data_IF_572388234501
#
_entry.id   IF_572388234501
#
_cell.length_a   1.000
_cell.length_b   1.000
_cell.length_c   1.000
_cell.angle_alpha   90.00
_cell.angle_beta   90.00
_cell.angle_gamma   90.00
#
_symmetry.space_group_name_H-M   'P 1'
#
loop_
_entity.id
_entity.type
_entity.pdbx_description
1 polymer ?
#
# COMPACT_ATOMS: atom_id res chain seq x y z
N UNK A 1 -15.56 -2.15 -26.57
CA UNK A 1 -15.41 -0.85 -24.96
C UNK A 1 -16.99 -1.06 -24.78
N UNK A 2 -18.33 -1.11 -25.11
CA UNK A 2 -19.41 -0.82 -24.75
C UNK A 2 -19.53 -2.13 -23.99
N UNK A 3 -19.16 -3.17 -24.30
CA UNK A 3 -19.81 -4.57 -23.89
C UNK A 3 -18.89 -4.96 -22.07
N UNK A 4 -17.70 -3.99 -22.01
CA UNK A 4 -16.70 -4.29 -21.18
C UNK A 4 -17.26 -3.44 -20.20
N UNK A 5 -17.79 -2.17 -20.38
CA UNK A 5 -18.55 -1.30 -19.70
C UNK A 5 -19.57 -1.88 -19.21
N UNK A 6 -20.78 -2.56 -19.57
CA UNK A 6 -21.79 -3.21 -18.88
C UNK A 6 -21.23 -4.33 -18.01
N UNK A 7 -20.44 -5.41 -18.49
CA UNK A 7 -19.80 -6.45 -17.69
C UNK A 7 -19.19 -5.22 -15.90
N UNK A 8 -18.51 -4.51 -16.28
CA UNK A 8 -17.88 -4.11 -15.12
C UNK A 8 -19.13 -2.90 -14.36
N UNK A 9 -20.28 -2.71 -14.88
CA UNK A 9 -21.45 -2.21 -14.06
C UNK A 9 -22.33 -3.60 -13.42
N UNK A 10 -22.63 -4.86 -14.10
CA UNK A 10 -23.10 -5.53 -14.06
C UNK A 10 -22.17 -6.54 -12.44
N UNK A 11 -21.06 -6.48 -12.36
CA UNK A 11 -20.19 -6.63 -11.03
C UNK A 11 -20.47 -5.56 -10.17
N UNK A 12 -20.30 -4.36 -10.26
CA UNK A 12 -20.40 -3.48 -9.64
C UNK A 12 -22.11 -3.37 -8.93
N UNK A 13 -22.72 -3.77 -9.76
CA UNK A 13 -24.27 -3.70 -9.02
C UNK A 13 -24.16 -5.42 -8.01
N UNK A 14 -23.58 -6.39 -8.52
CA UNK A 14 -23.82 -7.82 -7.53
C UNK A 14 -23.14 -7.66 -6.35
N UNK A 15 -21.55 -6.61 -6.62
CA UNK A 15 -20.48 -6.53 -5.15
C UNK A 15 -21.45 -5.91 -4.51
N UNK A 16 -22.15 -5.02 -4.46
CA UNK A 16 -23.20 -3.62 -4.34
C UNK A 16 -24.21 -4.34 -3.26
N UNK A 17 -24.66 -5.23 -3.71
CA UNK A 17 -25.71 -6.03 -3.43
C UNK A 17 -25.59 -6.97 -2.58
N UNK A 18 -24.50 -7.97 -2.26
CA UNK A 18 -23.71 -8.68 -1.53
C UNK A 18 -23.07 -7.49 -0.41
N UNK A 19 -23.55 -6.47 0.02
CA UNK A 19 -23.45 -5.68 0.97
C UNK A 19 -21.72 -5.36 1.13
N UNK A 20 -20.66 -6.34 0.38
CA UNK A 20 -18.92 -6.43 -0.25
C UNK A 20 -18.19 -4.77 0.39
N UNK A 21 -19.31 -3.81 -0.30
CA UNK A 21 -18.24 -2.36 0.00
C UNK A 21 -18.90 -2.06 1.27
N UNK A 22 -19.36 -2.21 2.21
CA UNK A 22 -19.89 -1.55 3.61
C UNK A 22 -18.29 -2.12 4.25
N UNK A 23 -18.17 -1.31 5.01
CA UNK A 23 -16.85 -1.19 5.72
C UNK A 23 -17.17 -1.83 7.53
N UNK A 24 -16.36 -2.74 8.05
CA UNK A 24 -16.35 -3.56 8.83
C UNK A 24 -15.86 -2.11 10.36
N UNK A 25 -15.79 -1.44 10.61
CA UNK A 25 -15.75 -0.97 11.58
C UNK A 25 -14.98 -0.99 13.22
N UNK A 26 -15.52 -2.44 13.47
CA UNK A 26 -14.83 -3.06 14.49
C UNK A 26 -13.39 -3.62 14.14
N UNK A 27 -13.58 -4.57 12.65
CA UNK A 27 -12.13 -4.90 12.33
C UNK A 27 -11.23 -3.97 12.04
N UNK A 28 -11.04 -2.72 11.53
CA UNK A 28 -10.41 -1.92 11.26
C UNK A 28 -10.12 -1.41 12.69
N UNK A 29 -10.47 -1.20 13.77
CA UNK A 29 -10.59 -0.72 14.74
C UNK A 29 -9.40 -1.23 15.81
N UNK A 30 -9.80 -2.61 15.63
CA UNK A 30 -9.27 -4.06 16.53
C UNK A 30 -7.27 -4.00 15.66
N UNK A 31 -7.72 -3.93 14.10
CA UNK A 31 -6.48 -4.11 13.67
C UNK A 31 -5.41 -2.63 14.06
N UNK A 32 -6.12 -1.84 14.23
CA UNK A 32 -5.13 -0.29 14.62
C UNK A 32 -4.95 -0.91 15.63
N UNK A 33 -5.21 -0.82 16.73
CA UNK A 33 -5.65 -1.26 18.58
C UNK A 33 -4.11 -2.03 18.37
N UNK A 34 -4.01 -3.16 17.34
CA UNK A 34 -3.45 -4.26 17.39
C UNK A 34 -1.69 -3.87 16.91
N UNK A 35 -1.74 -2.76 16.00
CA UNK A 35 -0.89 -2.50 15.37
C UNK A 35 0.12 -1.48 16.72
N UNK A 36 -0.90 -0.92 17.36
CA UNK A 36 -0.34 -0.09 18.22
C UNK A 36 0.80 -0.46 19.08
N UNK A 37 -0.07 -1.95 19.56
CA UNK A 37 0.10 -2.33 20.54
C UNK A 37 1.90 -3.20 20.20
N UNK A 38 1.49 -3.61 19.00
CA UNK A 38 2.86 -4.23 18.66
C UNK A 38 3.93 -3.16 18.54
N UNK A 39 3.57 -1.84 18.24
CA UNK A 39 4.78 -0.63 17.88
C UNK A 39 5.24 -0.28 19.60
N UNK A 40 4.23 -0.11 20.40
CA UNK A 40 4.55 0.46 21.86
C UNK A 40 5.86 -0.94 22.18
N UNK A 41 4.92 -2.38 22.23
CA UNK A 41 5.86 -3.71 22.66
C UNK A 41 7.55 -3.46 22.32
N UNK A 42 7.18 -2.93 20.92
CA UNK A 42 8.75 -2.98 20.37
C UNK A 42 9.71 -2.21 21.05
N UNK A 43 9.42 -0.64 21.07
CA UNK A 43 10.46 -0.28 22.08
C UNK A 43 10.55 -0.33 23.63
N UNK A 44 9.26 -0.95 24.40
CA UNK A 44 8.85 -1.29 25.93
C UNK A 44 10.42 -2.64 25.69
N UNK A 45 10.54 -3.40 24.70
CA UNK A 45 11.37 -4.61 24.99
C UNK A 45 12.49 -4.17 25.08
N UNK A 46 13.09 -3.12 23.97
CA UNK A 46 14.51 -2.34 24.46
C UNK A 46 15.14 -2.00 25.43
N UNK A 47 13.98 -0.81 26.26
CA UNK A 47 13.86 -0.17 26.75
C UNK A 47 13.66 -1.15 27.88
N UNK A 48 13.34 -2.06 28.56
CA UNK A 48 13.30 -2.94 29.11
C UNK A 48 13.94 -3.57 29.57
N UNK A 49 14.35 -4.70 28.32
CA UNK A 49 15.63 -5.60 28.58
C UNK A 49 16.66 -5.29 27.70
N UNK A 50 17.11 -4.08 27.53
CA UNK A 50 18.08 -3.42 26.79
C UNK A 50 18.45 -4.16 25.21
N UNK A 51 19.66 -3.50 24.79
CA UNK A 51 19.83 -3.73 23.66
C UNK A 51 21.26 -5.05 23.25
N UNK A 52 20.79 -6.00 24.31
CA UNK A 52 21.07 -7.80 23.94
C UNK A 52 20.97 -7.74 23.02
N UNK A 53 21.70 -8.93 22.57
CA UNK A 53 20.84 -9.12 21.06
C UNK A 53 19.51 -9.86 20.79
N UNK A 54 18.79 -10.72 21.93
CA UNK A 54 18.01 -11.52 22.27
C UNK A 54 16.82 -10.29 21.99
N UNK A 55 16.48 -9.32 22.60
CA UNK A 55 15.38 -8.48 23.09
C UNK A 55 15.56 -6.98 22.18
N UNK A 56 16.85 -6.77 21.00
CA UNK A 56 16.76 -6.18 20.41
C UNK A 56 16.69 -6.72 18.88
N UNK A 57 16.43 -8.01 18.82
CA UNK A 57 16.15 -9.07 17.45
C UNK A 57 14.42 -8.61 17.59
N UNK A 58 13.82 -9.48 18.90
CA UNK A 58 12.57 -9.39 19.06
C UNK A 58 11.96 -8.23 18.98
N UNK A 59 12.28 -6.86 19.22
CA UNK A 59 12.03 -5.40 19.48
C UNK A 59 11.96 -5.26 17.77
N UNK A 60 13.05 -5.73 16.97
CA UNK A 60 12.95 -4.84 15.58
C UNK A 60 11.93 -5.98 14.91
N UNK A 61 11.85 -7.43 15.13
CA UNK A 61 10.95 -7.87 14.51
C UNK A 61 9.26 -7.40 15.25
N UNK A 62 8.84 -7.08 15.90
CA UNK A 62 7.42 -6.36 16.51
C UNK A 62 7.31 -5.09 15.73
N UNK A 63 8.16 -4.41 15.64
CA UNK A 63 8.56 -3.25 14.73
C UNK A 63 8.51 -3.13 13.14
N UNK A 64 8.97 -4.02 13.06
CA UNK A 64 8.64 -4.37 11.42
C UNK A 64 7.25 -5.15 11.11
N UNK A 65 7.13 -5.92 11.92
CA UNK A 65 5.37 -6.53 11.21
C UNK A 65 4.44 -4.87 11.50
N UNK A 66 4.51 -4.18 12.38
CA UNK A 66 3.52 -3.54 12.97
C UNK A 66 3.93 -2.25 11.84
N UNK A 67 4.95 -1.91 11.44
CA UNK A 67 5.09 -0.74 10.34
C UNK A 67 4.58 -1.17 9.05
N UNK A 68 5.14 -2.40 8.59
CA UNK A 68 4.11 -3.08 7.61
C UNK A 68 2.75 -3.00 7.62
N UNK A 69 2.23 -3.79 8.28
CA UNK A 69 1.17 -3.30 8.74
C UNK A 69 0.18 -2.15 8.91
N UNK A 70 1.04 -1.38 9.35
CA UNK A 70 0.58 -0.38 9.36
C UNK A 70 0.71 0.43 7.84
N UNK A 71 1.41 0.22 7.27
CA UNK A 71 1.19 0.84 5.64
C UNK A 71 -0.03 0.27 4.89
N UNK A 72 -0.27 -0.86 4.74
CA UNK A 72 -1.21 -1.52 4.24
C UNK A 72 -2.78 -1.15 5.19
N UNK A 73 -2.84 -0.33 6.14
CA UNK A 73 -3.70 -0.05 7.28
C UNK A 73 -3.68 1.18 6.41
N UNK A 74 -2.76 2.11 6.41
CA UNK A 74 -3.00 3.41 5.53
C UNK A 74 -3.28 3.51 4.08
N UNK A 75 -2.37 2.50 3.52
CA UNK A 75 -3.17 2.30 2.19
C UNK A 75 -4.47 2.28 1.92
N UNK A 76 -5.52 1.73 2.42
CA UNK A 76 -6.93 1.30 3.01
C UNK A 76 -7.54 2.51 2.60
N UNK A 77 -6.75 3.34 4.20
CA UNK A 77 -7.23 4.88 4.47
C UNK A 77 -7.31 5.63 3.03
N UNK A 78 -6.22 5.41 2.56
CA UNK A 78 -5.57 6.11 1.06
C UNK A 78 -7.29 6.06 0.48
N UNK A 79 -7.47 4.67 0.01
CA UNK A 79 -8.55 4.34 -0.86
C UNK A 79 -9.73 4.67 -0.38
N UNK A 80 -10.45 5.28 0.98
CA UNK A 80 -11.26 5.81 1.77
C UNK A 80 -12.28 4.46 1.66
N UNK A 81 -11.53 3.35 2.26
CA UNK A 81 -12.26 1.99 2.71
C UNK A 81 -12.95 1.74 3.86
N UNK A 82 -11.83 2.28 4.80
CA UNK A 82 -12.33 2.03 6.16
C UNK A 82 -13.57 2.96 6.86
N UNK A 83 -13.35 4.16 6.26
CA UNK A 83 -15.06 4.71 6.95
C UNK A 83 -15.91 5.17 5.71
N UNK A 84 -16.81 5.60 5.96
CA UNK A 84 -18.24 5.84 4.86
C UNK A 84 -17.83 7.25 4.08
N UNK A 85 -17.41 7.51 5.10
CA UNK A 85 -16.89 9.36 4.99
C UNK A 85 -15.53 9.76 4.38
N UNK A 86 -15.05 10.03 3.02
CA UNK A 86 -14.20 10.30 2.93
C UNK A 86 -13.01 11.39 3.76
N UNK A 87 -13.98 12.42 4.14
CA UNK A 87 -13.02 12.93 5.14
C UNK A 87 -12.37 12.57 6.46
N UNK A 88 -13.03 11.48 6.65
CA UNK A 88 -12.02 10.63 8.18
C UNK A 88 -10.93 10.30 7.73
N UNK A 89 -11.39 9.06 6.47
CA UNK A 89 -10.07 8.20 5.76
C UNK A 89 -9.02 9.38 5.63
N UNK A 90 -9.42 10.50 5.13
CA UNK A 90 -8.21 11.44 4.54
C UNK A 90 -7.32 12.06 6.38
N UNK A 91 -7.96 12.73 7.11
CA UNK A 91 -7.71 12.39 8.64
C UNK A 91 -6.77 11.79 9.12
N UNK A 92 -7.82 10.54 9.08
CA UNK A 92 -6.64 9.17 9.86
C UNK A 92 -5.61 9.02 9.42
N UNK A 93 -5.57 8.96 7.63
CA UNK A 93 -4.54 8.90 6.60
C UNK A 93 -3.34 9.69 6.77
N UNK A 94 -3.66 10.73 7.21
CA UNK A 94 -2.55 11.85 7.86
C UNK A 94 -2.13 11.03 9.20
N UNK A 95 -2.49 10.72 10.06
CA UNK A 95 -2.15 10.89 11.59
C UNK A 95 -1.56 9.82 11.06
N UNK A 96 -1.95 8.22 10.45
CA UNK A 96 -0.56 6.95 10.21
C UNK A 96 0.41 7.26 9.85
N UNK A 97 0.43 7.97 8.44
CA UNK A 97 1.43 8.27 7.64
C UNK A 97 2.62 9.34 7.63
N UNK A 98 2.09 10.57 7.88
CA UNK A 98 3.11 11.32 9.03
C UNK A 98 3.50 11.11 10.48
N UNK A 99 2.79 11.05 11.46
CA UNK A 99 3.00 10.85 12.92
C UNK A 99 3.80 9.36 12.64
N UNK A 100 2.89 8.40 12.77
CA UNK A 100 3.37 7.20 12.88
C UNK A 100 4.30 6.68 12.10
N UNK A 101 4.21 6.95 10.56
CA UNK A 101 5.71 6.45 10.10
C UNK A 101 6.74 7.88 8.93
N UNK A 102 6.33 8.91 9.98
CA UNK A 102 7.24 10.15 9.43
C UNK A 102 6.87 10.36 7.82
N UNK A 103 6.06 9.67 6.99
CA UNK A 103 6.17 10.02 5.43
C UNK A 103 4.75 10.90 5.25
N UNK A 104 5.22 11.80 4.14
CA UNK A 104 4.25 12.64 3.85
C UNK A 104 2.96 11.91 3.35
N UNK A 105 1.29 12.27 3.85
CA UNK A 105 0.82 11.85 2.86
C UNK A 105 0.18 12.29 1.47
N UNK A 106 0.63 13.32 1.20
CA UNK A 106 0.98 14.19 -0.48
C UNK A 106 1.58 13.45 -1.13
N UNK A 107 2.74 12.76 -0.38
CA UNK A 107 3.71 12.01 -1.22
C UNK A 107 3.52 10.64 -1.86
N UNK A 108 2.56 9.80 -0.85
CA UNK A 108 2.21 8.87 -1.22
C UNK A 108 0.62 9.14 -1.99
N UNK A 109 0.10 9.60 -1.27
CA UNK A 109 -1.42 9.76 -2.57
C UNK A 109 -0.90 10.11 -4.11
N UNK A 110 0.34 11.14 -4.27
CA UNK A 110 0.70 11.33 -5.46
C UNK A 110 0.91 10.23 -6.14
N UNK A 111 1.87 9.48 -5.83
CA UNK A 111 2.59 7.93 -6.39
C UNK A 111 2.06 7.23 -6.68
N UNK A 112 0.68 6.62 -5.34
CA UNK A 112 -0.11 6.02 -5.45
C UNK A 112 -1.30 5.82 -6.55
N UNK A 113 -1.50 7.35 -6.65
CA UNK A 113 -2.90 7.76 -7.69
C UNK A 113 -1.62 7.56 -9.59
N UNK A 114 -0.45 7.88 -9.52
CA UNK A 114 -0.07 7.36 -10.66
C UNK A 114 0.39 5.63 -10.93
N UNK A 115 0.61 5.36 -10.29
CA UNK A 115 0.57 3.78 -10.21
C UNK A 115 -1.07 3.07 -10.38
N UNK A 116 -1.83 3.69 -9.79
CA UNK A 116 -3.31 2.83 -10.54
C UNK A 116 -3.59 3.25 -11.72
N UNK A 117 -3.40 4.56 -12.10
CA UNK A 117 -3.43 5.28 -13.07
C UNK A 117 -2.81 4.19 -14.42
N UNK A 118 -1.71 3.93 -14.18
CA UNK A 118 -1.34 3.24 -15.11
C UNK A 118 -0.17 1.78 -14.64
N UNK A 119 -0.48 0.91 -13.98
CA UNK A 119 0.26 -0.26 -12.90
C UNK A 119 1.19 -0.91 -14.45
N UNK A 120 2.29 -0.89 -13.73
CA UNK A 120 3.22 -2.06 -14.52
C UNK A 120 4.13 -1.45 -15.88
N UNK A 121 3.30 0.14 -16.08
CA UNK A 121 4.11 0.35 -17.43
C UNK A 121 4.87 1.62 -16.69
N UNK A 122 6.34 0.95 -17.10
CA UNK A 122 7.73 1.18 -17.37
C UNK A 122 7.41 2.71 -17.93
N UNK A 123 8.15 3.84 -17.00
CA UNK A 123 8.50 4.84 -17.20
C UNK A 123 7.07 5.93 -16.88
N UNK A 124 6.06 4.94 -16.38
CA UNK A 124 4.36 6.05 -16.16
C UNK A 124 4.02 5.07 -14.59
N UNK A 125 4.68 4.19 -14.21
CA UNK A 125 4.40 3.84 -12.84
C UNK A 125 5.92 4.37 -12.10
N UNK A 126 5.71 5.03 -11.36
CA UNK A 126 6.49 5.24 -10.03
C UNK A 126 7.29 4.13 -9.41
N UNK A 127 6.37 3.23 -8.97
CA UNK A 127 6.77 2.08 -8.33
C UNK A 127 7.80 0.83 -9.39
N UNK A 128 8.26 1.25 -10.51
CA UNK A 128 9.19 0.57 -11.13
C UNK A 128 10.57 2.19 -11.65
N UNK A 129 10.26 2.46 -10.72
CA UNK A 129 11.52 3.69 -11.07
C UNK A 129 12.76 2.96 -10.16
N UNK A 130 12.58 1.69 -9.60
CA UNK A 130 13.84 1.16 -8.75
C UNK A 130 14.63 -0.22 -9.96
N UNK A 131 14.02 0.33 -10.70
CA UNK A 131 14.44 -0.65 -11.97
C UNK A 131 16.19 -0.27 -12.42
N UNK A 132 16.92 -0.94 -12.70
CA UNK A 132 16.92 -3.00 -12.31
C UNK A 132 17.14 -3.41 -10.77
N UNK A 133 17.69 -2.40 -10.20
CA UNK A 133 18.04 -2.77 -9.07
C UNK A 133 17.19 -3.80 -7.98
N UNK A 134 15.95 -3.17 -8.16
CA UNK A 134 14.73 -4.40 -7.30
C UNK A 134 13.35 -4.40 -7.83
N UNK A 135 13.14 -4.00 -8.96
CA UNK A 135 12.31 -4.71 -9.64
C UNK A 135 12.51 -5.05 -11.07
N UNK A 136 13.01 -5.66 -11.83
CA UNK A 136 12.98 -6.25 -12.93
C UNK A 136 13.18 -7.99 -13.60
N UNK A 137 12.30 -8.76 -12.52
CA UNK A 137 11.69 -9.92 -13.56
C UNK A 137 11.15 -9.95 -14.75
N UNK A 138 12.07 -10.15 -15.75
CA UNK A 138 11.69 -10.75 -17.36
C UNK A 138 12.74 -10.38 -18.36
N UNK A 139 13.10 -11.85 -19.34
CA UNK A 139 14.16 -10.83 -20.54
C UNK A 139 13.38 -10.10 -21.18
N UNK A 140 11.94 -10.40 -21.53
CA UNK A 140 11.02 -9.48 -22.14
C UNK A 140 10.16 -8.41 -21.62
N UNK A 141 10.82 -7.05 -21.67
CA UNK A 141 10.04 -5.97 -21.49
C UNK A 141 9.28 -5.68 -22.45
N UNK A 142 7.92 -5.42 -22.51
CA UNK A 142 7.07 -4.92 -23.08
C UNK A 142 7.30 -4.86 -24.26
N UNK A 143 7.06 -4.97 -25.81
CA UNK A 143 7.21 -5.00 -26.80
C UNK A 143 7.81 -3.69 -27.10
N UNK A 144 7.09 -2.64 -26.91
CA UNK A 144 6.79 -1.34 -27.03
C UNK A 144 8.00 -0.54 -26.31
N UNK A 145 8.66 -1.03 -25.12
CA UNK A 145 9.70 -0.50 -24.33
C UNK A 145 11.13 -0.94 -25.10
N UNK A 146 11.22 -1.93 -25.67
CA UNK A 146 11.84 -2.68 -26.57
C UNK A 146 12.42 -1.63 -27.95
N UNK A 147 11.29 -1.86 -28.58
CA UNK A 147 11.51 -0.91 -29.67
C UNK A 147 11.37 0.19 -29.34
N UNK A 148 10.96 1.11 -28.50
CA UNK A 148 11.51 1.98 -28.23
C UNK A 148 12.73 2.98 -27.61
N UNK A 149 13.73 1.74 -26.96
CA UNK A 149 14.98 1.25 -26.30
C UNK A 149 16.21 1.13 -27.74
N UNK A 150 15.79 -0.01 -28.12
CA UNK A 150 16.88 -0.38 -29.07
C UNK A 150 16.57 -0.33 -30.73
N UNK A 151 15.36 0.04 -30.79
CA UNK A 151 14.83 0.16 -32.63
C UNK A 151 14.57 -0.97 -32.54
N UNK A 152 14.03 -1.12 -33.86
CA UNK A 152 13.36 -2.59 -34.29
C UNK A 152 14.26 -3.77 -34.21
N UNK A 153 14.88 -3.88 -33.38
CA UNK A 153 15.29 -5.47 -33.32
C UNK A 153 14.58 -6.77 -34.55
N UNK A 154 15.13 -6.93 -35.57
CA UNK A 154 15.26 -7.53 -36.64
C UNK A 154 15.85 -8.81 -35.73
N UNK A 155 14.68 -9.83 -35.79
CA UNK A 155 14.96 -11.03 -35.51
C UNK A 155 15.61 -11.86 -36.87
#
# INVERSE_FOLDING_TARGET
QKALLEDFRELRCSVEKMGLLRPNYTFFLLIFLHLLVLDVASWLMVWHFGISFVPFVAGMMFFTIAQIQMGWFQHDLGHCSVFRKPKWNRLLQIVVISVLKGLPASWWNHLHNQHHAKPNCFRKDPDLNMHPLLFSLGKTLSVEVSMRMFGEAKI
#
